data_IF_637679218321
#
_entry.id   IF_637679218321
#
_cell.length_a   1.000
_cell.length_b   1.000
_cell.length_c   1.000
_cell.angle_alpha   90.00
_cell.angle_beta   90.00
_cell.angle_gamma   90.00
#
_symmetry.space_group_name_H-M   'P 1'
#
loop_
_entity.id
_entity.type
_entity.pdbx_description
1 polymer ?
#
# COMPACT_ATOMS: atom_id res chain seq x y z
N UNK A 1 -12.73 -9.71 -9.79
CA UNK A 1 -13.87 -9.28 -8.80
C UNK A 1 -15.01 -10.41 -8.81
N UNK A 2 -15.24 -11.13 -9.73
CA UNK A 2 -15.96 -12.12 -10.63
C UNK A 2 -16.26 -13.59 -9.49
N UNK A 3 -14.46 -14.15 -9.40
CA UNK A 3 -14.43 -15.04 -8.46
C UNK A 3 -14.24 -14.81 -7.21
N UNK A 4 -14.33 -13.31 -6.63
CA UNK A 4 -14.50 -13.25 -4.93
C UNK A 4 -15.99 -13.03 -4.64
N UNK A 5 -17.11 -12.57 -5.48
CA UNK A 5 -18.16 -12.48 -5.50
C UNK A 5 -18.88 -13.72 -5.60
N UNK A 6 -18.23 -15.00 -6.23
CA UNK A 6 -18.96 -16.70 -6.36
C UNK A 6 -18.16 -17.40 -5.36
N UNK A 7 -17.53 -16.45 -4.35
CA UNK A 7 -16.67 -17.17 -3.23
C UNK A 7 -17.76 -16.50 -2.38
N UNK A 8 -18.21 -14.93 -2.09
CA UNK A 8 -19.18 -15.02 -0.75
C UNK A 8 -20.11 -15.35 -0.71
N UNK A 9 -21.13 -15.47 -2.07
CA UNK A 9 -22.19 -15.87 -2.42
C UNK A 9 -22.24 -17.60 -2.15
N UNK A 10 -21.01 -18.32 -2.07
CA UNK A 10 -21.01 -19.61 -1.58
C UNK A 10 -20.93 -20.19 -0.11
N UNK A 11 -20.37 -18.78 0.35
CA UNK A 11 -20.37 -18.58 2.31
C UNK A 11 -21.46 -17.57 2.54
N UNK A 12 -22.54 -18.00 1.59
CA UNK A 12 -24.17 -17.31 2.22
C UNK A 12 -24.09 -15.70 2.10
N UNK A 13 -23.16 -14.91 1.75
CA UNK A 13 -22.90 -13.34 2.24
C UNK A 13 -23.80 -12.51 0.71
N UNK A 14 -24.35 -12.55 0.65
CA UNK A 14 -25.27 -11.72 -0.02
C UNK A 14 -24.34 -10.03 -0.10
N UNK A 15 -23.70 -9.36 -1.26
CA UNK A 15 -23.32 -8.27 -1.09
C UNK A 15 -24.36 -7.27 -2.07
N UNK A 16 -24.83 -6.48 -1.24
CA UNK A 16 -25.38 -4.84 -2.15
C UNK A 16 -24.73 -4.49 -3.32
N UNK A 17 -24.99 -3.88 -4.12
CA UNK A 17 -24.47 -2.94 -5.24
C UNK A 17 -23.34 -2.34 -4.58
N UNK A 18 -23.68 -1.66 -3.41
CA UNK A 18 -22.76 -0.38 -2.95
C UNK A 18 -22.01 -1.21 -2.22
N UNK A 19 -21.74 -2.12 -1.87
CA UNK A 19 -20.76 -2.95 -0.93
C UNK A 19 -20.14 -3.63 -2.23
N UNK A 20 -20.56 -4.07 -2.97
CA UNK A 20 -19.74 -4.43 -4.05
C UNK A 20 -18.58 -3.70 -4.39
N UNK A 21 -18.93 -2.00 -4.50
CA UNK A 21 -18.60 -0.99 -5.30
C UNK A 21 -17.10 -0.70 -4.48
N UNK A 22 -17.31 -0.56 -3.64
CA UNK A 22 -16.41 -0.68 -2.16
C UNK A 22 -15.20 -1.92 -1.94
N UNK A 23 -15.76 -2.72 -2.47
CA UNK A 23 -14.80 -4.21 -2.20
C UNK A 23 -14.41 -4.03 -3.75
N UNK A 24 -14.77 -3.46 -5.04
CA UNK A 24 -13.98 -2.99 -6.30
C UNK A 24 -13.01 -2.47 -5.72
N UNK A 25 -13.13 -1.58 -5.65
CA UNK A 25 -12.11 -0.46 -5.16
C UNK A 25 -11.03 -0.63 -4.24
N UNK A 26 -11.44 -1.13 -3.21
CA UNK A 26 -10.45 -1.71 -2.10
C UNK A 26 -9.35 -2.85 -2.65
N UNK A 27 -10.21 -3.83 -3.77
CA UNK A 27 -9.54 -4.97 -4.23
C UNK A 27 -8.21 -4.70 -5.28
N UNK A 28 -8.82 -3.50 -6.43
CA UNK A 28 -8.06 -2.72 -7.58
C UNK A 28 -6.80 -2.15 -6.85
N UNK A 29 -6.93 -1.48 -5.60
CA UNK A 29 -5.91 -0.53 -5.17
C UNK A 29 -4.74 -1.55 -4.33
N UNK A 30 -5.64 -2.49 -3.57
CA UNK A 30 -4.24 -3.32 -2.49
C UNK A 30 -4.21 -4.58 -2.66
N UNK A 31 -4.46 -4.61 -4.34
CA UNK A 31 -4.48 -6.40 -4.77
C UNK A 31 -4.23 -6.42 -6.06
N UNK A 32 -3.37 -7.46 -6.19
CA UNK A 32 -2.64 -7.65 -7.41
C UNK A 32 -2.96 -8.92 -7.93
N UNK A 33 -3.42 -8.47 -8.86
CA UNK A 33 -4.37 -9.72 -9.93
C UNK A 33 -4.16 -10.94 -9.88
N UNK A 34 -3.81 -12.13 -9.34
CA UNK A 34 -4.02 -13.32 -9.42
C UNK A 34 -2.98 -13.80 -11.16
N UNK A 35 -3.56 -13.53 -12.10
CA UNK A 35 -3.18 -13.38 -13.46
C UNK A 35 -1.88 -11.98 -13.81
N UNK A 36 -1.86 -11.43 -13.37
CA UNK A 36 -0.72 -10.20 -13.18
C UNK A 36 0.34 -10.42 -12.25
N UNK A 37 0.46 -11.16 -11.04
CA UNK A 37 0.62 -12.09 -10.46
C UNK A 37 1.99 -13.39 -10.84
N UNK A 38 0.98 -13.90 -11.63
CA UNK A 38 1.67 -15.36 -12.82
C UNK A 38 2.37 -14.74 -13.74
N UNK A 39 1.60 -13.49 -14.37
CA UNK A 39 2.35 -12.96 -15.58
C UNK A 39 3.95 -12.51 -15.21
N UNK A 40 3.59 -11.64 -14.00
CA UNK A 40 5.30 -11.33 -13.44
C UNK A 40 6.29 -12.32 -12.81
N UNK A 41 5.61 -13.08 -12.36
CA UNK A 41 6.45 -14.81 -12.25
C UNK A 41 6.87 -15.52 -13.70
N UNK A 42 6.01 -15.31 -14.06
CA UNK A 42 6.69 -15.40 -16.10
C UNK A 42 7.22 -14.89 -16.53
N UNK A 43 7.40 -13.84 -16.24
CA UNK A 43 8.48 -12.49 -16.64
C UNK A 43 9.63 -13.10 -15.96
N UNK A 44 9.72 -13.28 -14.88
CA UNK A 44 10.80 -13.56 -14.16
C UNK A 44 11.56 -14.33 -14.41
N UNK A 45 10.71 -15.74 -14.91
CA UNK A 45 11.36 -17.23 -15.25
C UNK A 45 12.22 -16.91 -16.46
N UNK A 46 11.59 -15.99 -17.59
CA UNK A 46 12.01 -15.71 -18.64
C UNK A 46 13.14 -14.70 -18.75
N UNK A 47 13.14 -13.88 -18.13
CA UNK A 47 14.50 -13.26 -17.78
C UNK A 47 15.63 -13.76 -17.41
N UNK A 48 15.34 -14.35 -16.39
CA UNK A 48 16.37 -15.29 -15.72
C UNK A 48 16.73 -16.36 -16.72
N UNK A 49 16.26 -17.05 -17.72
CA UNK A 49 16.15 -18.19 -19.01
C UNK A 49 17.31 -17.28 -19.84
N UNK A 50 17.15 -16.02 -20.43
CA UNK A 50 17.32 -14.76 -21.35
C UNK A 50 19.28 -14.83 -20.45
N UNK A 51 18.88 -14.28 -19.33
CA UNK A 51 20.38 -13.92 -18.63
C UNK A 51 21.30 -15.19 -18.37
N UNK A 52 20.94 -16.44 -18.35
CA UNK A 52 21.57 -17.48 -18.29
C UNK A 52 22.02 -17.80 -20.06
N UNK A 53 21.37 -17.65 -21.00
CA UNK A 53 21.61 -17.87 -22.36
C UNK A 53 22.94 -16.54 -22.43
N UNK A 54 22.51 -15.40 -22.23
CA UNK A 54 22.95 -14.12 -22.77
C UNK A 54 24.66 -14.22 -22.50
N UNK A 55 25.14 -14.99 -20.49
CA UNK A 55 26.22 -15.58 -20.06
C UNK A 55 26.81 -16.67 -20.89
N UNK A 56 25.97 -17.40 -21.32
CA UNK A 56 27.22 -18.72 -22.58
C UNK A 56 27.10 -18.28 -23.40
N UNK A 57 26.39 -17.23 -23.76
CA UNK A 57 27.02 -16.47 -25.65
C UNK A 57 28.29 -15.86 -25.33
N UNK A 58 28.46 -14.82 -23.70
CA UNK A 58 29.32 -14.00 -23.66
C UNK A 58 30.62 -14.92 -23.39
N UNK A 59 30.74 -15.68 -22.41
CA UNK A 59 31.95 -16.82 -22.22
C UNK A 59 32.28 -17.76 -23.69
N UNK A 60 31.49 -17.74 -24.70
CA UNK A 60 31.92 -18.23 -26.28
C UNK A 60 32.41 -17.29 -26.47
N UNK A 61 31.93 -15.94 -26.99
CA UNK A 61 32.71 -14.92 -27.46
C UNK A 61 33.74 -14.50 -27.10
N UNK A 62 34.35 -14.72 -25.46
CA UNK A 62 35.57 -14.92 -24.92
C UNK A 62 36.36 -15.66 -25.46
N UNK A 63 36.14 -16.74 -25.93
CA UNK A 63 36.93 -17.89 -26.69
C UNK A 63 37.06 -17.48 -27.69
N UNK A 64 35.98 -17.04 -28.70
CA UNK A 64 36.66 -17.26 -30.10
C UNK A 64 36.92 -15.82 -30.83
N UNK A 65 36.97 -14.68 -29.69
CA UNK A 65 37.88 -13.78 -30.13
C UNK A 65 39.56 -13.84 -29.78
N UNK A 66 40.27 -13.68 -30.72
CA UNK A 66 41.76 -13.17 -30.47
C UNK A 66 42.28 -11.87 -31.08
N UNK A 67 41.56 -10.82 -30.83
CA UNK A 67 41.55 -9.63 -30.96
C UNK A 67 41.99 -8.65 -29.72
N UNK A 68 42.80 -8.07 -29.57
CA UNK A 68 42.85 -7.01 -28.06
C UNK A 68 41.75 -6.30 -27.85
N UNK A 69 41.51 -5.66 -29.04
CA UNK A 69 39.96 -4.02 -29.13
C UNK A 69 38.84 -5.40 -29.02
N UNK A 70 38.75 -6.22 -29.17
CA UNK A 70 37.32 -6.80 -29.23
C UNK A 70 37.21 -8.02 -27.97
N UNK A 71 38.47 -8.10 -27.44
CA UNK A 71 38.87 -8.70 -26.11
C UNK A 71 38.54 -7.60 -24.79
N UNK A 72 38.72 -5.93 -25.45
CA UNK A 72 38.33 -4.99 -24.57
C UNK A 72 36.89 -4.93 -24.40
N UNK A 73 36.55 -4.55 -25.55
CA UNK A 73 34.73 -4.19 -25.54
C UNK A 73 34.16 -5.37 -24.95
N UNK A 74 34.68 -6.38 -24.91
CA UNK A 74 33.90 -7.58 -24.41
C UNK A 74 34.20 -8.01 -22.91
N UNK A 75 35.29 -7.29 -22.28
CA UNK A 75 35.44 -6.98 -20.91
C UNK A 75 34.40 -5.95 -20.45
N UNK A 76 34.34 -5.22 -21.15
CA UNK A 76 33.38 -3.68 -20.96
C UNK A 76 31.52 -4.14 -20.86
N UNK A 77 31.60 -4.95 -21.93
CA UNK A 77 30.35 -5.57 -22.01
C UNK A 77 30.00 -6.61 -20.98
N UNK A 78 30.64 -7.13 -20.24
CA UNK A 78 30.65 -8.32 -19.43
C UNK A 78 30.41 -7.39 -17.95
N UNK A 79 31.39 -6.11 -17.58
CA UNK A 79 31.27 -5.71 -16.95
C UNK A 79 30.06 -4.58 -16.84
N UNK A 80 29.36 -4.50 -17.55
CA UNK A 80 28.00 -3.60 -17.68
C UNK A 80 27.15 -4.85 -17.00
N UNK A 81 27.13 -6.09 -18.10
CA UNK A 81 26.21 -6.70 -17.72
C UNK A 81 25.85 -7.20 -16.23
N UNK A 82 27.18 -7.19 -15.50
CA UNK A 82 27.20 -7.70 -13.92
C UNK A 82 26.26 -6.95 -13.11
N UNK A 83 27.25 -5.39 -13.77
CA UNK A 83 26.26 -4.46 -12.90
C UNK A 83 24.71 -3.85 -13.41
N UNK A 84 24.95 -4.19 -14.17
CA UNK A 84 22.98 -4.15 -14.78
C UNK A 84 22.60 -5.55 -14.10
N UNK A 85 23.09 -6.62 -13.80
CA UNK A 85 22.66 -7.79 -13.50
C UNK A 85 22.04 -7.33 -11.60
N UNK A 86 23.39 -6.79 -10.99
CA UNK A 86 23.33 -6.26 -9.50
C UNK A 86 22.37 -5.08 -9.36
N UNK A 87 22.20 -4.40 -10.37
CA UNK A 87 21.46 -2.88 -10.28
C UNK A 87 19.88 -3.99 -10.21
N UNK A 88 19.35 -4.42 -11.50
CA UNK A 88 18.14 -5.15 -11.63
C UNK A 88 17.59 -5.77 -9.90
N UNK A 89 18.43 -6.72 -9.46
CA UNK A 89 17.87 -7.68 -8.17
C UNK A 89 18.39 -6.91 -7.14
N UNK A 90 18.98 -5.66 -7.16
CA UNK A 90 18.31 -4.78 -6.42
C UNK A 90 17.24 -3.83 -6.22
N UNK A 91 16.93 -3.44 -7.46
CA UNK A 91 15.66 -2.71 -7.33
C UNK A 91 14.88 -3.74 -7.40
N UNK A 92 14.69 -4.59 -7.79
CA UNK A 92 13.89 -6.04 -7.55
C UNK A 92 13.41 -6.37 -6.00
N UNK A 93 14.81 -6.48 -5.55
CA UNK A 93 14.76 -6.95 -3.83
C UNK A 93 14.25 -5.76 -3.41
N UNK A 94 14.14 -4.30 -3.83
CA UNK A 94 13.77 -3.01 -3.06
C UNK A 94 12.46 -3.16 -3.41
N UNK A 95 11.29 -3.36 -4.52
CA UNK A 95 10.32 -3.51 -4.70
C UNK A 95 9.24 -4.09 -3.77
N UNK A 96 9.81 -5.40 -4.24
CA UNK A 96 9.31 -6.25 -3.11
C UNK A 96 9.50 -6.43 -1.29
N UNK A 97 10.28 -5.17 -0.81
CA UNK A 97 10.49 -5.09 0.59
C UNK A 97 9.20 -4.32 0.47
N UNK A 98 9.24 -2.83 -0.69
CA UNK A 98 8.45 -1.69 -0.47
C UNK A 98 6.92 -2.32 -0.46
N UNK A 99 6.60 -3.11 -1.22
CA UNK A 99 5.50 -3.97 -1.51
C UNK A 99 5.08 -4.61 -0.24
N UNK A 100 6.04 -5.55 0.36
CA UNK A 100 5.49 -5.69 1.55
C UNK A 100 5.43 -5.00 2.93
N UNK A 101 6.18 -4.00 2.87
CA UNK A 101 6.21 -2.71 4.07
C UNK A 101 4.49 -1.77 4.03
N UNK A 102 4.59 -1.77 2.38
CA UNK A 102 2.74 -1.16 2.00
C UNK A 102 1.76 -2.12 2.59
N UNK A 103 2.10 -3.37 2.34
CA UNK A 103 0.94 -3.99 2.77
C UNK A 103 1.26 -4.60 4.52
N UNK A 104 2.08 -4.53 4.67
CA UNK A 104 2.28 -4.82 6.10
C UNK A 104 1.73 -3.34 7.02
N UNK A 105 2.01 -1.89 6.67
CA UNK A 105 1.49 -0.66 6.74
C UNK A 105 0.18 -0.71 6.71
N UNK A 106 -0.59 -1.22 5.46
CA UNK A 106 -1.63 -0.89 5.28
C UNK A 106 -2.72 -1.52 5.89
N UNK A 107 -2.51 -2.75 6.83
CA UNK A 107 -3.37 -3.19 8.25
C UNK A 107 -3.30 -2.25 9.23
N UNK A 108 -2.82 -1.53 9.11
CA UNK A 108 -2.80 -0.18 10.41
C UNK A 108 -2.88 0.87 10.18
N UNK A 109 -4.13 1.54 10.81
CA UNK A 109 -4.92 3.15 10.97
C UNK A 109 -4.09 4.52 11.46
N UNK A 110 -3.06 4.69 11.01
CA UNK A 110 -2.01 5.29 11.04
C UNK A 110 -2.93 7.26 11.55
N UNK A 111 -1.83 7.81 12.16
CA UNK A 111 -2.83 9.40 12.77
C UNK A 111 -2.60 10.49 11.64
N UNK A 112 -1.76 9.84 10.34
CA UNK A 112 -1.42 10.80 9.04
C UNK A 112 -1.01 10.26 8.35
N UNK A 113 -0.85 10.25 6.92
CA UNK A 113 0.23 9.84 5.85
C UNK A 113 1.72 10.10 6.11
N UNK A 114 1.32 11.15 6.75
CA UNK A 114 3.20 11.98 7.05
C UNK A 114 4.11 10.64 8.21
N UNK A 115 3.29 10.29 9.48
CA UNK A 115 3.42 9.85 10.52
C UNK A 115 3.84 8.28 9.78
N UNK A 116 2.48 7.84 8.95
CA UNK A 116 2.74 6.71 8.26
C UNK A 116 4.24 6.90 8.02
N UNK A 117 4.79 7.54 6.77
CA UNK A 117 5.82 7.47 5.94
C UNK A 117 7.21 7.88 6.94
N UNK A 118 7.22 8.91 8.32
CA UNK A 118 8.61 8.54 9.07
C UNK A 118 8.43 6.91 9.47
N UNK A 119 6.95 6.06 10.23
CA UNK A 119 7.32 4.98 10.90
C UNK A 119 7.99 4.26 9.67
N UNK A 120 7.54 4.20 7.97
CA UNK A 120 7.76 3.49 7.65
C UNK A 120 9.39 3.75 7.06
N UNK A 121 10.32 4.58 7.40
CA UNK A 121 11.73 4.87 6.88
C UNK A 121 12.05 4.50 8.25
N UNK A 122 11.59 4.59 9.11
CA UNK A 122 12.28 4.25 10.71
C UNK A 122 12.69 2.30 10.29
N UNK A 123 11.10 1.58 9.98
CA UNK A 123 10.69 0.64 10.10
C UNK A 123 11.82 -0.19 8.66
N UNK A 124 12.42 0.11 7.78
CA UNK A 124 13.17 0.42 6.95
C UNK A 124 14.67 0.19 7.58
N UNK A 125 14.82 1.55 8.62
CA UNK A 125 16.26 1.54 8.76
C UNK A 125 16.32 0.11 10.16
N UNK A 126 15.52 -0.34 10.33
CA UNK A 126 15.77 -1.68 11.43
C UNK A 126 16.08 -2.78 10.20
N UNK A 127 16.37 -2.74 9.18
CA UNK A 127 16.45 -3.75 8.41
C UNK A 127 15.82 -5.40 8.57
N UNK A 128 14.45 -5.54 8.87
CA UNK A 128 13.59 -6.46 9.19
C UNK A 128 13.62 -7.40 7.67
N UNK A 129 14.15 -8.50 8.10
CA UNK A 129 14.82 -9.42 6.89
C UNK A 129 12.85 -9.83 6.16
N UNK A 130 12.70 -9.65 5.14
CA UNK A 130 11.81 -10.50 4.49
C UNK A 130 12.03 -11.78 4.14
N UNK A 131 11.06 -12.52 4.70
CA UNK A 131 10.66 -14.27 4.72
C UNK A 131 9.14 -14.00 3.93
N UNK A 132 9.10 -15.39 3.25
CA UNK A 132 8.06 -15.29 2.30
C UNK A 132 6.94 -14.15 2.01
N UNK A 133 7.50 -13.30 1.97
CA UNK A 133 6.97 -11.77 0.97
C UNK A 133 6.43 -11.44 2.59
N UNK A 134 6.72 -11.42 3.42
CA UNK A 134 6.36 -11.19 4.87
C UNK A 134 7.54 -10.64 5.77
N UNK A 135 7.41 -9.35 6.76
CA UNK A 135 8.87 -9.17 7.36
C UNK A 135 8.73 -9.66 8.72
N UNK A 136 9.68 -10.04 9.07
CA UNK A 136 9.89 -11.37 10.07
C UNK A 136 10.10 -10.25 11.42
N UNK A 137 9.04 -10.31 12.18
CA UNK A 137 9.29 -9.45 12.96
C UNK A 137 8.74 -8.02 13.19
N UNK A 138 8.21 -7.82 11.45
CA UNK A 138 7.44 -6.37 11.75
C UNK A 138 6.24 -5.95 12.17
N UNK A 139 5.57 -7.39 11.84
CA UNK A 139 4.04 -7.17 13.00
C UNK A 139 4.49 -7.17 14.24
N UNK A 140 5.21 -7.29 14.97
CA UNK A 140 5.40 -7.41 16.42
C UNK A 140 5.92 -5.96 16.62
N UNK A 141 7.05 -5.46 16.08
CA UNK A 141 7.49 -3.98 16.26
C UNK A 141 6.08 -2.74 15.72
N UNK A 142 5.28 -3.03 15.22
CA UNK A 142 4.06 -1.95 15.06
C UNK A 142 3.11 -2.37 16.30
N UNK A 143 2.95 -3.32 16.66
CA UNK A 143 2.18 -3.68 17.70
C UNK A 143 3.10 -3.35 18.73
N UNK A 144 4.54 -3.40 19.49
CA UNK A 144 4.51 -2.25 20.04
C UNK A 144 4.73 -1.22 20.65
N UNK A 145 4.70 -0.46 19.10
CA UNK A 145 4.51 0.82 18.81
C UNK A 145 3.50 1.31 18.85
N UNK A 146 2.43 0.26 19.12
CA UNK A 146 0.61 0.95 19.39
C UNK A 146 0.97 1.01 21.07
N UNK A 147 1.93 0.20 21.79
CA UNK A 147 1.89 0.01 22.49
C UNK A 147 2.32 1.64 23.71
N UNK A 148 3.95 1.65 23.13
CA UNK A 148 4.57 2.52 23.27
C UNK A 148 3.88 4.36 22.99
N UNK A 149 3.33 4.03 22.06
CA UNK A 149 3.34 5.61 21.29
C UNK A 149 1.77 5.41 20.43
N UNK A 150 0.90 5.37 21.23
CA UNK A 150 -0.64 5.00 20.79
C UNK A 150 -0.92 6.22 20.03
N UNK A 151 -0.66 7.63 20.15
CA UNK A 151 -0.51 8.48 19.59
C UNK A 151 -0.04 8.67 17.82
N UNK A 152 1.08 7.51 17.68
CA UNK A 152 1.10 7.41 15.95
C UNK A 152 0.33 6.55 14.96
N UNK A 153 -0.76 5.97 16.37
CA UNK A 153 -1.71 5.38 15.21
C UNK A 153 -3.21 6.54 15.80
N UNK A 154 -4.31 6.37 15.03
CA UNK A 154 -5.57 7.45 14.70
C UNK A 154 -6.07 7.03 15.82
N UNK A 155 -7.01 7.66 16.71
CA UNK A 155 -7.95 7.09 18.01
C UNK A 155 -8.70 5.98 16.99
N UNK A 156 -9.30 5.42 17.63
CA UNK A 156 -10.36 4.42 17.47
C UNK A 156 -11.53 5.39 17.67
N UNK A 157 -12.28 5.45 16.65
CA UNK A 157 -13.61 6.64 16.61
C UNK A 157 -14.35 5.12 17.24
N UNK A 158 -14.23 5.09 18.66
CA UNK A 158 -15.60 4.66 19.44
C UNK A 158 -17.31 5.08 18.67
N UNK A 159 -17.60 4.47 17.93
CA UNK A 159 -18.61 5.33 17.59
C UNK A 159 -19.38 6.06 18.17
N UNK A 160 -19.47 7.01 18.24
CA UNK A 160 -19.89 8.08 19.92
C UNK A 160 -21.20 7.54 20.10
N UNK A 161 -21.63 7.30 21.46
CA UNK A 161 -22.67 7.59 21.80
C UNK A 161 -23.33 8.97 22.09
N UNK A 162 -23.61 9.83 20.85
CA UNK A 162 -24.22 10.70 21.30
C UNK A 162 -25.34 10.61 22.51
N UNK A 163 -24.75 10.80 23.36
CA UNK A 163 -25.62 10.63 25.08
C UNK A 163 -26.04 11.95 24.83
N UNK A 164 -27.49 12.60 25.20
CA UNK A 164 -28.27 13.49 25.18
C UNK A 164 -27.75 14.56 26.19
N UNK A 165 -28.01 15.71 26.04
CA UNK A 165 -28.40 16.71 26.86
C UNK A 165 -27.79 18.38 26.17
N UNK A 166 -28.85 19.07 25.46
CA UNK A 166 -30.11 19.81 26.30
C UNK A 166 -31.35 19.92 25.63
N UNK A 167 -32.25 19.21 25.68
CA UNK A 167 -33.73 19.66 25.21
C UNK A 167 -34.32 21.53 24.96
N UNK A 168 -33.63 21.57 23.92
CA UNK A 168 -35.02 22.65 23.09
C UNK A 168 -35.94 22.51 22.30
N UNK A 169 -37.45 22.26 22.11
CA UNK A 169 -38.46 21.54 21.33
C UNK A 169 -38.01 23.37 20.82
N UNK A 170 -38.34 23.50 19.65
CA UNK A 170 -38.63 24.64 19.00
C UNK A 170 -39.08 24.12 17.25
N UNK A 171 -40.72 23.72 17.71
CA UNK A 171 -41.34 23.49 16.19
C UNK A 171 -41.10 24.53 15.52
N UNK A 172 -40.54 24.42 14.57
CA UNK A 172 -40.38 25.36 12.93
C UNK A 172 -42.07 26.06 12.68
N UNK A 173 -42.21 26.57 13.00
CA UNK A 173 -43.71 27.34 12.70
C UNK A 173 -43.13 28.72 11.89
N UNK A 174 -43.05 28.51 10.53
CA UNK A 174 -42.81 29.22 9.58
C UNK A 174 -43.82 30.60 9.15
N UNK A 175 -44.33 31.29 10.77
CA UNK A 175 -45.07 32.37 10.33
C UNK A 175 -45.00 33.30 11.40
N UNK A 176 -43.75 34.57 11.40
CA UNK A 176 -44.02 35.61 12.09
C UNK A 176 -42.63 36.65 12.11
N UNK A 177 -42.06 36.65 10.83
CA UNK A 177 -41.09 37.54 10.93
C UNK A 177 -41.48 39.11 11.40
N UNK A 178 -42.46 39.43 11.82
CA UNK A 178 -42.79 40.72 12.14
C UNK A 178 -43.05 41.18 13.40
N UNK A 179 -43.04 40.67 13.96
CA UNK A 179 -43.40 41.40 15.68
C UNK A 179 -41.84 41.13 16.63
N UNK A 180 -40.56 41.01 15.38
CA UNK A 180 -38.76 41.00 16.16
C UNK A 180 -38.57 42.16 15.81
N UNK A 181 -39.14 42.97 15.05
CA UNK A 181 -38.62 44.38 14.53
C UNK A 181 -38.91 45.65 15.73
N UNK A 182 -39.71 45.21 16.34
CA UNK A 182 -40.08 46.26 17.10
C UNK A 182 -39.89 46.50 18.39
N UNK A 183 -39.28 45.26 19.21
CA UNK A 183 -38.83 45.31 20.60
C UNK A 183 -37.36 46.59 20.57
N UNK A 184 -36.98 47.16 19.59
CA UNK A 184 -35.78 47.99 19.69
C UNK A 184 -36.17 49.44 19.89
N UNK A 185 -37.26 49.97 20.14
CA UNK A 185 -37.92 50.91 20.77
C UNK A 185 -38.99 50.93 21.70
N UNK A 186 -38.27 51.93 22.82
CA UNK A 186 -38.47 51.41 24.69
C UNK A 186 -40.03 52.12 24.41
N UNK A 187 -40.87 51.68 24.90
CA UNK A 187 -42.28 52.10 25.23
C UNK A 187 -42.76 51.37 26.68
N UNK A 188 -41.94 51.54 27.96
CA UNK A 188 -42.88 51.02 29.31
C UNK A 188 -44.36 51.31 29.01
N UNK A 189 -45.55 50.81 29.43
CA UNK A 189 -45.94 50.50 30.55
C UNK A 189 -47.14 49.54 30.12
#
# INVERSE_FOLDING_TARGET
>A
MDKLKALLQKLGIELTADQTKQISEVVEKEFVSADTAAADKTKLDELTKQLAARDKDLAKLKADNKSEELQKQLDELNAKYKQDTDDLNAKLSAQQADFAAEKLFSGYNFASDRVRKSVLDEFRGKGFKLENGEFVGGREYLEGLKQSEPTVFAAEQKPGLFMGSTQSNVSASANNLEEQIFAGIGVKK
#
